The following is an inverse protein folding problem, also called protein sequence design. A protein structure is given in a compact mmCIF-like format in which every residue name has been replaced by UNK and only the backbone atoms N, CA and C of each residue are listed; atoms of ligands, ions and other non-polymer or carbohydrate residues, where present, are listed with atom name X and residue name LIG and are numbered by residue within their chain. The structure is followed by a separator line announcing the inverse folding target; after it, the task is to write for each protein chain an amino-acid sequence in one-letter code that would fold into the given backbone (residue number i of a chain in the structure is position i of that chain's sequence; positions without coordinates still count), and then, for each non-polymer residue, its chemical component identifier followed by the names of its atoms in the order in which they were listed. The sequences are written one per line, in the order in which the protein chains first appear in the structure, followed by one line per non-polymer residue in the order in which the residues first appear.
data_IF_550955900301
#
_entry.id   IF_550955900301
#
_cell.length_a   1.000
_cell.length_b   1.000
_cell.length_c   1.000
_cell.angle_alpha   90.00
_cell.angle_beta   90.00
_cell.angle_gamma   90.00
#
_symmetry.space_group_name_H-M   'P 1'
#
loop_
_entity.id
_entity.type
_entity.pdbx_description
1 polymer ?
#
# COMPACT_ATOMS: atom_id res chain seq x y z
N UNK A 1 -23.29 -0.29 -21.60
CA UNK A 1 -22.27 1.23 -20.51
C UNK A 1 -20.89 0.06 -20.88
N UNK A 2 -20.07 1.04 -20.96
CA UNK A 2 -18.72 0.43 -20.75
C UNK A 2 -18.67 0.41 -18.96
N UNK A 3 -18.20 -0.80 -18.74
CA UNK A 3 -17.70 -0.87 -17.40
C UNK A 3 -16.52 0.22 -16.56
N UNK A 4 -16.99 0.69 -15.68
CA UNK A 4 -15.73 1.42 -14.94
C UNK A 4 -14.40 0.40 -14.60
N UNK A 5 -13.21 1.10 -14.39
CA UNK A 5 -12.49 0.87 -14.03
C UNK A 5 -12.65 -0.37 -12.73
N UNK A 6 -13.38 0.41 -11.56
CA UNK A 6 -13.60 0.25 -10.67
C UNK A 6 -14.48 -0.95 -10.61
N UNK A 7 -15.37 -0.72 -11.26
CA UNK A 7 -16.46 -1.73 -11.64
C UNK A 7 -15.67 -3.43 -11.74
N UNK A 8 -14.99 -3.45 -12.96
CA UNK A 8 -14.07 -4.08 -13.70
C UNK A 8 -13.42 -4.93 -12.61
N UNK A 9 -12.32 -4.07 -11.93
CA UNK A 9 -11.68 -4.39 -10.66
C UNK A 9 -11.90 -5.47 -9.46
N UNK A 10 -13.90 -4.84 -9.25
CA UNK A 10 -14.24 -5.31 -8.40
C UNK A 10 -14.83 -6.77 -8.47
N UNK A 11 -15.04 -6.48 -10.50
CA UNK A 11 -15.78 -8.20 -10.57
C UNK A 11 -13.72 -9.34 -10.53
N UNK A 12 -13.54 -8.85 -10.50
CA UNK A 12 -12.12 -9.54 -10.61
C UNK A 12 -11.66 -10.02 -9.23
N UNK A 13 -11.97 -9.13 -8.52
CA UNK A 13 -11.77 -9.44 -6.81
C UNK A 13 -13.34 -10.46 -6.78
N UNK A 14 -13.73 -10.42 -6.97
CA UNK A 14 -15.11 -11.68 -6.69
C UNK A 14 -14.97 -12.81 -7.22
N UNK A 15 -14.47 -12.85 -8.33
CA UNK A 15 -13.91 -13.74 -9.33
C UNK A 15 -12.71 -14.28 -8.67
N UNK A 16 -11.87 -14.02 -7.80
CA UNK A 16 -10.89 -14.74 -7.49
C UNK A 16 -10.27 -13.30 -5.92
N UNK A 17 -10.79 -13.50 -4.93
CA UNK A 17 -11.16 -12.78 -3.65
C UNK A 17 -9.61 -12.95 -3.12
N UNK A 18 -8.27 -14.48 -3.53
CA UNK A 18 -7.21 -14.54 -2.71
C UNK A 18 -6.05 -13.95 -3.81
N UNK A 19 -6.19 -13.56 -4.58
CA UNK A 19 -5.63 -13.21 -5.49
C UNK A 19 -4.82 -11.37 -5.23
N UNK A 20 -3.21 -11.75 -4.60
CA UNK A 20 -3.27 -10.22 -4.12
C UNK A 20 -2.83 -9.46 -5.19
N UNK A 21 -2.94 -9.47 -6.72
CA UNK A 21 -3.27 -8.55 -7.18
C UNK A 21 -4.17 -7.82 -7.77
N UNK A 22 -5.34 -8.58 -7.22
CA UNK A 22 -6.51 -8.01 -7.49
C UNK A 22 -7.07 -6.88 -6.22
N UNK A 23 -6.42 -7.79 -5.03
CA UNK A 23 -6.46 -7.12 -3.88
C UNK A 23 -6.04 -5.22 -3.88
N UNK A 24 -4.84 -5.38 -4.22
CA UNK A 24 -3.81 -4.50 -4.63
C UNK A 24 -4.49 -3.36 -5.39
N UNK A 25 -4.89 -3.85 -6.51
CA UNK A 25 -5.99 -3.19 -7.71
C UNK A 25 -6.95 -2.20 -6.97
N UNK A 26 -7.70 -3.04 -5.79
CA UNK A 26 -8.80 -2.68 -5.27
C UNK A 26 -8.19 -1.12 -4.59
N UNK A 27 -7.17 -1.59 -3.83
CA UNK A 27 -6.72 -0.66 -2.65
C UNK A 27 -6.18 0.32 -3.48
N UNK A 28 -5.34 0.81 -4.90
CA UNK A 28 -5.11 1.71 -5.31
C UNK A 28 -6.34 2.60 -5.90
N UNK A 29 -7.56 1.87 -6.13
CA UNK A 29 -8.57 2.38 -7.36
C UNK A 29 -9.35 3.33 -6.19
N UNK A 30 -9.80 2.90 -4.83
CA UNK A 30 -10.07 3.22 -3.62
C UNK A 30 -9.59 4.48 -3.02
N UNK A 31 -8.25 4.38 -2.44
CA UNK A 31 -7.23 6.03 -2.92
C UNK A 31 -7.70 6.77 -3.13
N UNK A 32 -8.14 7.16 -4.80
CA UNK A 32 -8.84 8.11 -5.08
C UNK A 32 -9.85 8.56 -4.87
N UNK A 33 -10.68 8.03 -4.35
CA UNK A 33 -12.30 8.37 -4.04
C UNK A 33 -12.92 8.00 -2.62
N UNK A 34 -12.40 6.69 -1.75
CA UNK A 34 -12.58 6.53 -0.69
C UNK A 34 -11.23 5.86 -0.05
N UNK A 35 -10.45 6.64 0.90
CA UNK A 35 -9.63 6.74 1.62
C UNK A 35 -9.80 5.60 2.77
N UNK A 36 -10.57 5.34 3.67
CA UNK A 36 -11.37 4.48 4.08
C UNK A 36 -11.46 2.83 3.48
N UNK A 37 -12.05 2.68 2.64
CA UNK A 37 -12.26 1.43 1.88
C UNK A 37 -10.96 0.94 1.46
N UNK A 38 -9.94 2.19 1.24
CA UNK A 38 -8.40 1.93 0.17
C UNK A 38 -7.55 0.93 1.55
N UNK A 39 -7.51 1.80 2.87
CA UNK A 39 -7.50 1.37 3.88
C UNK A 39 -7.59 0.06 4.18
N UNK A 40 -8.78 -0.61 4.35
CA UNK A 40 -9.47 -1.87 4.42
C UNK A 40 -8.66 -2.83 3.45
N UNK A 41 -8.50 -2.75 2.21
CA UNK A 41 -7.78 -3.55 1.38
C UNK A 41 -6.50 -3.79 1.64
N UNK A 42 -5.96 -2.25 2.07
CA UNK A 42 -4.72 -2.84 2.01
C UNK A 42 -4.30 -3.10 3.48
N UNK A 43 -5.10 -3.35 4.45
CA UNK A 43 -5.29 -4.18 5.78
C UNK A 43 -5.08 -5.79 5.45
N UNK A 44 -6.19 -5.84 4.85
CA UNK A 44 -6.33 -7.33 4.19
C UNK A 44 -5.21 -7.56 3.17
N UNK A 45 -4.27 -6.89 2.50
CA UNK A 45 -3.54 -7.47 1.36
C UNK A 45 -2.49 -7.77 2.16
N UNK A 46 -1.71 -6.90 3.69
CA UNK A 46 -0.74 -6.98 3.82
C UNK A 46 -0.51 -8.11 5.23
N UNK A 47 -1.96 -8.34 5.80
CA UNK A 47 -2.30 -9.95 6.60
C UNK A 47 -2.20 -10.82 6.05
N UNK A 48 -2.80 -11.24 4.90
CA UNK A 48 -2.66 -12.33 4.28
C UNK A 48 -1.76 -12.52 3.30
N UNK A 49 -0.90 -11.51 2.70
CA UNK A 49 0.53 -11.40 1.62
C UNK A 49 1.27 -10.41 2.26
N UNK A 50 1.74 -10.55 3.06
CA UNK A 50 3.20 -9.70 3.97
C UNK A 50 4.10 -9.95 3.09
N UNK A 51 4.54 -10.30 1.99
CA UNK A 51 5.86 -10.08 0.91
C UNK A 51 5.54 -9.45 -0.19
N UNK A 52 4.40 -8.94 -0.60
CA UNK A 52 4.01 -8.36 -1.47
C UNK A 52 4.40 -6.53 -1.55
N UNK A 53 5.60 -6.76 -1.95
CA UNK A 53 6.49 -5.24 -1.40
C UNK A 53 5.81 -3.81 -1.71
N UNK A 54 5.01 -4.19 -3.27
CA UNK A 54 4.31 -2.32 -3.36
C UNK A 54 3.78 -1.99 -2.44
N UNK A 55 2.76 -3.10 -2.15
CA UNK A 55 1.72 -2.30 -0.91
C UNK A 55 2.39 -1.56 0.54
N UNK A 56 3.89 -1.53 0.52
CA UNK A 56 4.00 -1.04 1.69
C UNK A 56 4.41 0.35 1.40
N UNK A 57 4.71 0.88 0.50
CA UNK A 57 4.71 2.08 0.00
C UNK A 57 3.48 3.37 -0.15
N UNK A 58 2.30 2.40 -0.39
CA UNK A 58 1.14 3.15 -0.84
C UNK A 58 0.43 3.24 0.34
N UNK A 59 0.44 1.55 1.01
CA UNK A 59 0.01 1.86 2.55
C UNK A 59 0.09 2.82 3.42
N UNK A 60 1.81 3.37 3.68
CA UNK A 60 2.34 4.08 4.74
C UNK A 60 1.95 5.64 3.99
N UNK A 61 1.93 5.75 2.75
CA UNK A 61 1.56 7.43 2.29
C UNK A 61 -0.23 7.48 2.56
N UNK A 62 -0.48 6.36 2.64
CA UNK A 62 -2.25 5.97 3.15
C UNK A 62 -2.59 6.73 4.31
N UNK A 63 -1.47 5.95 5.32
CA UNK A 63 -1.38 5.78 6.54
C UNK A 63 -1.29 7.74 6.88
N UNK A 64 -0.06 7.90 6.14
CA UNK A 64 0.11 9.64 6.54
C UNK A 64 -0.81 10.65 6.37
N UNK A 65 -1.41 10.59 5.14
CA UNK A 65 -3.11 11.32 4.93
C UNK A 65 -3.91 10.90 6.41
N UNK A 66 -4.11 9.53 6.93
CA UNK A 66 -4.91 9.63 8.00
C UNK A 66 -4.45 10.26 9.46
N UNK A 67 -3.07 11.41 8.92
CA UNK A 67 -2.31 11.40 10.35
C UNK A 67 -1.93 10.42 11.05
N UNK A 68 -2.08 8.90 10.71
CA UNK A 68 -1.24 7.65 11.42
C UNK A 68 0.35 7.71 10.87
N UNK A 69 1.12 8.58 11.75
CA UNK A 69 2.57 8.96 11.34
C UNK A 69 3.68 7.58 11.63
N UNK A 70 3.16 7.33 12.85
CA UNK A 70 4.02 6.13 13.46
C UNK A 70 3.78 4.91 12.74
N UNK A 71 2.74 4.61 12.42
CA UNK A 71 2.27 3.44 11.24
C UNK A 71 2.99 3.57 10.13
N UNK A 72 2.48 4.23 9.60
CA UNK A 72 3.28 4.96 7.85
C UNK A 72 4.93 4.65 8.55
N UNK A 73 5.55 5.02 9.39
CA UNK A 73 6.95 4.78 9.16
C UNK A 73 7.34 3.10 9.67
N UNK A 74 6.50 2.51 10.53
CA UNK A 74 6.85 1.11 10.20
C UNK A 74 6.32 0.37 9.51
N UNK A 75 4.90 0.88 8.62
CA UNK A 75 4.82 0.07 7.17
C UNK A 75 6.88 -0.02 6.33
N UNK A 76 6.74 1.76 6.14
CA UNK A 76 8.17 1.86 5.07
C UNK A 76 8.94 1.33 5.85
N UNK A 77 9.60 1.19 7.15
CA UNK A 77 10.59 0.15 7.68
C UNK A 77 10.20 -1.06 7.11
N UNK A 78 8.87 -2.07 7.12
CA UNK A 78 8.86 -3.35 7.11
C UNK A 78 8.93 -3.44 5.50
N UNK A 79 8.69 -2.53 4.70
CA UNK A 79 8.85 -2.86 3.56
C UNK A 79 10.28 -2.34 3.22
N UNK A 80 11.05 -1.59 3.61
CA UNK A 80 12.41 -1.81 3.47
C UNK A 80 13.36 -2.67 3.34
N UNK A 81 12.81 -3.60 4.73
CA UNK A 81 13.32 -4.82 5.33
C UNK A 81 13.14 -5.91 4.20
N UNK A 82 11.78 -6.32 3.29
CA UNK A 82 11.72 -6.89 2.34
C UNK A 82 12.20 -6.60 1.52
N UNK A 83 12.55 -5.17 0.97
CA UNK A 83 13.21 -5.13 -0.34
C UNK A 83 14.07 -5.55 -0.48
N UNK A 84 15.18 -5.56 0.68
CA UNK A 84 16.56 -5.54 1.32
C UNK A 84 16.79 -7.14 0.79
N UNK A 85 15.89 -8.17 1.63
CA UNK A 85 15.64 -9.74 1.44
C UNK A 85 15.67 -9.67 -0.14
N UNK A 86 14.73 -8.95 -1.04
CA UNK A 86 14.16 -9.67 -2.51
C UNK A 86 15.61 -8.68 -3.22
N UNK A 87 16.56 -8.41 -2.57
CA UNK A 87 17.25 -7.64 -3.48
C UNK A 87 16.97 -6.63 -4.47
N UNK A 88 15.60 -5.77 -4.17
CA UNK A 88 15.37 -4.37 -5.15
C UNK A 88 15.43 -3.83 -4.51
N UNK A 89 16.67 -2.94 -5.36
CA UNK A 89 16.83 -1.78 -4.66
C UNK A 89 16.62 -0.61 -4.98
N UNK A 90 15.55 -0.76 -6.19
CA UNK A 90 14.82 0.64 -6.42
C UNK A 90 13.80 0.87 -5.16
N UNK A 91 12.72 -0.23 -5.37
CA UNK A 91 12.49 0.09 -4.07
C UNK A 91 12.14 0.57 -2.98
N UNK A 92 13.78 -0.18 -1.97
CA UNK A 92 14.55 0.40 -0.86
C UNK A 92 14.78 1.40 -0.90
N UNK A 93 14.87 1.91 -2.35
CA UNK A 93 15.42 3.49 -2.34
C UNK A 93 14.11 4.42 -2.28
N UNK A 94 12.99 3.92 -2.85
CA UNK A 94 11.72 4.57 -2.22
C UNK A 94 11.43 4.62 -1.26
N UNK A 95 11.25 3.95 -0.88
CA UNK A 95 10.30 3.43 1.21
C UNK A 95 11.49 4.35 1.73
N UNK A 96 12.62 4.48 1.54
CA UNK A 96 13.87 5.19 2.48
C UNK A 96 13.62 6.07 2.06
N UNK A 97 13.34 6.85 1.45
CA UNK A 97 12.94 8.13 1.05
C UNK A 97 11.98 8.49 1.41
N UNK A 98 10.68 7.86 1.43
CA UNK A 98 9.81 8.59 1.98
C UNK A 98 9.40 8.52 3.85
N UNK A 99 10.28 7.19 3.87
CA UNK A 99 10.19 6.98 5.49
C UNK A 99 11.71 8.14 6.07
N UNK A 100 12.62 9.01 5.26
CA UNK A 100 13.16 9.56 5.73
C UNK A 100 12.64 11.01 5.85
N UNK A 101 11.84 11.53 5.17
CA UNK A 101 11.00 12.59 4.50
C UNK A 101 10.15 12.89 5.83
N UNK A 102 9.16 12.50 5.74
CA UNK A 102 8.26 12.01 7.36
C UNK A 102 8.83 11.92 8.74
N UNK A 103 10.38 11.38 9.18
CA UNK A 103 10.91 11.35 10.09
C UNK A 103 11.05 12.86 10.29
N UNK A 104 12.40 13.96 8.94
CA UNK A 104 12.32 15.02 8.80
C UNK A 104 10.57 15.76 9.29
N UNK A 105 9.85 15.98 8.42
CA UNK A 105 8.72 16.68 8.51
C UNK A 105 8.54 16.76 10.27
N UNK A 106 8.38 14.94 11.00
CA UNK A 106 8.28 15.00 12.23
C UNK A 106 8.71 15.69 13.62
N UNK A 107 9.79 15.92 12.53
CA UNK A 107 11.54 16.81 14.06
C UNK A 107 11.51 18.20 13.41
N UNK A 108 10.47 18.17 12.18
CA UNK A 108 10.93 19.68 12.02
C UNK A 108 9.83 20.59 12.34
#
# INVERSE_FOLDING_TARGET
MAETRLEQLIRFYEEDPNDAFNIYGLALEYYKTDVRKSEEFFTKLLTYFPDYLPAYYHAGKLKEELNENEVALTLYAQGMDLAKKLKDHKTLQELKSAYDELTFELNG
#
